data_IF_666244055766
#
_entry.id   IF_666244055766
#
_cell.length_a   1.000
_cell.length_b   1.000
_cell.length_c   1.000
_cell.angle_alpha   90.00
_cell.angle_beta   90.00
_cell.angle_gamma   90.00
#
_symmetry.space_group_name_H-M   'P 1'
#
loop_
_entity.id
_entity.type
_entity.pdbx_description
1 polymer ?
#
# COMPACT_ATOMS: atom_id res chain seq x y z
N UNK A 1 5.34 -6.14 14.89
CA UNK A 1 4.13 -6.53 15.31
C UNK A 1 3.27 -5.88 13.64
N UNK A 2 2.34 -6.61 13.47
CA UNK A 2 1.95 -6.28 11.80
C UNK A 2 0.49 -5.71 12.20
N UNK A 3 0.44 -4.58 12.33
CA UNK A 3 -0.50 -3.65 12.07
C UNK A 3 -1.44 -3.93 10.88
N UNK A 4 -0.87 -3.84 9.53
CA UNK A 4 -1.46 -3.84 8.61
C UNK A 4 -1.17 -4.94 7.91
N UNK A 5 -2.28 -5.67 6.94
CA UNK A 5 -2.15 -6.85 6.98
C UNK A 5 -1.78 -6.50 4.75
N UNK A 6 -0.83 -6.59 4.27
CA UNK A 6 -0.10 -6.50 3.16
C UNK A 6 -0.89 -7.75 2.04
N UNK A 7 -1.33 -6.88 1.04
CA UNK A 7 -1.95 -8.16 0.25
C UNK A 7 -1.24 -8.40 -1.23
N UNK A 8 -1.11 -6.63 -1.68
CA UNK A 8 -0.21 -6.83 -2.54
C UNK A 8 1.17 -5.84 -2.75
N UNK A 9 2.51 -6.18 -3.44
CA UNK A 9 3.44 -5.20 -3.28
C UNK A 9 3.66 -4.93 -5.45
N UNK A 10 3.99 -3.58 -5.32
CA UNK A 10 3.72 -3.17 -6.77
C UNK A 10 5.27 -2.20 -6.73
N UNK A 11 6.34 -2.58 -7.63
CA UNK A 11 7.39 -1.69 -7.67
C UNK A 11 7.06 -1.19 -8.96
N UNK A 12 7.49 0.07 -8.38
CA UNK A 12 7.37 1.79 -9.67
C UNK A 12 9.09 1.88 -9.88
N UNK A 13 9.42 1.67 -11.17
CA UNK A 13 10.63 1.65 -11.99
C UNK A 13 10.69 2.83 -11.83
N UNK A 14 9.43 3.97 -11.90
CA UNK A 14 9.98 5.21 -11.99
C UNK A 14 10.36 6.18 -11.04
N UNK A 15 9.95 5.63 -9.91
CA UNK A 15 10.30 6.39 -8.52
C UNK A 15 11.71 5.29 -8.01
N UNK A 16 11.84 4.23 -8.44
CA UNK A 16 12.67 3.26 -7.52
C UNK A 16 11.92 2.65 -6.53
N UNK A 17 10.54 2.89 -6.02
CA UNK A 17 9.83 2.42 -4.72
C UNK A 17 8.79 1.43 -4.94
N UNK A 18 8.25 1.02 -3.56
CA UNK A 18 7.48 -0.06 -4.01
C UNK A 18 6.28 0.60 -2.93
N UNK A 19 4.90 -0.14 -3.79
CA UNK A 19 3.74 0.77 -3.18
C UNK A 19 2.82 -0.67 -2.47
N UNK A 20 2.75 -0.72 -1.21
CA UNK A 20 2.15 -1.69 -0.65
C UNK A 20 0.29 -1.38 0.16
N UNK A 21 -0.02 -2.70 -1.14
CA UNK A 21 -2.07 -2.04 -0.85
C UNK A 21 -2.28 -2.90 0.40
N UNK A 22 -2.87 -2.53 1.25
CA UNK A 22 -3.15 -3.53 2.40
C UNK A 22 -4.90 -3.50 2.31
N UNK A 23 -5.00 -4.42 3.03
CA UNK A 23 -6.91 -4.72 3.49
C UNK A 23 -7.01 -3.54 4.12
N UNK A 24 -8.52 -3.07 3.48
CA UNK A 24 -9.11 -2.17 5.01
C UNK A 24 -9.33 -2.65 6.54
N UNK A 25 -9.01 -2.10 7.08
CA UNK A 25 -8.83 -2.45 8.43
C UNK A 25 -9.78 -1.17 8.92
N UNK A 26 -10.10 -1.97 10.35
CA UNK A 26 -10.57 -0.95 11.24
C UNK A 26 -10.18 -1.16 13.23
N UNK A 27 -9.05 -0.52 13.11
CA UNK A 27 -8.38 -0.19 14.40
C UNK A 27 -8.46 0.60 14.89
N UNK A 28 -8.93 1.09 16.08
CA UNK A 28 -9.26 2.34 16.80
C UNK A 28 -8.01 2.94 17.17
N UNK A 29 -6.55 2.46 16.68
CA UNK A 29 -5.44 2.75 17.89
C UNK A 29 -4.69 3.51 16.45
N UNK A 30 -4.89 2.67 15.23
CA UNK A 30 -4.12 3.16 14.04
C UNK A 30 -5.04 4.20 12.89
N UNK A 31 -4.24 4.91 12.43
CA UNK A 31 -4.88 5.07 11.01
C UNK A 31 -5.29 4.04 9.94
N UNK A 32 -6.42 3.86 9.65
CA UNK A 32 -7.03 3.26 8.37
C UNK A 32 -6.68 3.46 6.77
N UNK A 33 -5.25 3.52 7.24
CA UNK A 33 -4.66 4.15 5.44
C UNK A 33 -4.42 2.58 4.69
N UNK A 34 -4.65 2.48 3.57
CA UNK A 34 -4.68 1.41 2.44
C UNK A 34 -3.80 1.28 1.62
N UNK A 35 -2.72 2.40 1.28
CA UNK A 35 -1.44 2.40 0.34
C UNK A 35 -0.46 2.95 1.43
N UNK A 36 0.40 2.29 0.95
CA UNK A 36 2.19 2.84 1.75
C UNK A 36 2.92 2.81 0.63
N UNK A 37 4.10 3.82 0.77
CA UNK A 37 4.89 3.90 0.14
C UNK A 37 6.08 3.57 0.55
N UNK A 38 6.72 2.04 0.43
CA UNK A 38 7.83 2.08 0.83
C UNK A 38 9.02 2.49 0.29
N UNK A 39 10.47 3.02 0.67
CA UNK A 39 11.62 3.54 0.07
C UNK A 39 12.48 2.14 -0.34
N UNK A 40 12.43 1.96 -1.73
CA UNK A 40 13.30 1.22 -2.37
C UNK A 40 14.44 1.55 -2.58
N UNK A 41 14.84 2.96 -2.51
CA UNK A 41 16.11 3.28 -2.98
C UNK A 41 17.41 3.26 -1.10
N UNK A 42 16.74 3.21 -0.29
CA UNK A 42 17.27 2.47 1.01
C UNK A 42 17.67 0.98 1.34
N UNK A 43 18.91 1.22 1.65
CA UNK A 43 19.18 -0.55 2.12
C UNK A 43 18.67 -0.86 3.20
N UNK A 44 18.19 -2.01 3.36
CA UNK A 44 17.45 -2.27 4.59
C UNK A 44 18.39 -2.66 5.80
N UNK A 45 17.33 -1.99 6.72
CA UNK A 45 18.76 -1.89 8.23
C UNK A 45 18.11 -3.01 9.16
N UNK A 46 18.60 -3.95 10.17
CA UNK A 46 18.84 -4.65 10.43
C UNK A 46 17.79 -3.85 12.20
N UNK A 47 17.21 -4.38 12.54
CA UNK A 47 16.22 -4.08 13.66
C UNK A 47 15.60 -5.06 15.02
N UNK A 48 15.31 -4.54 15.88
CA UNK A 48 14.63 -5.52 16.58
C UNK A 48 13.25 -5.19 16.67
N UNK A 49 12.73 -6.87 16.12
CA UNK A 49 11.40 -6.77 15.51
C UNK A 49 10.47 -6.85 17.06
N UNK A 50 8.89 -6.03 17.05
CA UNK A 50 8.42 -6.05 18.18
C UNK A 50 6.94 -7.04 17.62
N UNK A 51 6.48 -7.79 18.56
CA UNK A 51 5.05 -8.27 18.86
C UNK A 51 5.60 -9.81 18.46
N UNK A 52 6.54 -10.32 18.87
CA UNK A 52 7.12 -11.75 18.94
C UNK A 52 7.09 -11.93 20.27
N UNK A 53 7.17 -13.15 20.87
CA UNK A 53 7.24 -13.91 22.44
C UNK A 53 8.85 -13.86 22.98
N UNK A 54 9.40 -13.58 21.99
CA UNK A 54 10.91 -13.27 22.47
C UNK A 54 11.69 -12.78 21.41
N UNK A 55 13.25 -12.13 21.86
CA UNK A 55 13.44 -11.23 20.75
C UNK A 55 13.73 -11.49 19.53
N UNK A 56 13.48 -10.71 18.56
CA UNK A 56 13.31 -11.42 17.09
C UNK A 56 14.31 -10.24 16.44
N UNK A 57 15.29 -10.52 15.79
CA UNK A 57 15.59 -9.39 14.84
C UNK A 57 15.66 -9.72 13.30
N UNK A 58 15.14 -8.92 12.63
CA UNK A 58 14.89 -8.77 11.54
C UNK A 58 15.49 -7.46 10.60
N UNK A 59 15.45 -7.81 9.18
CA UNK A 59 15.72 -6.66 8.11
C UNK A 59 14.25 -5.54 8.30
N UNK A 60 14.13 -4.52 8.06
CA UNK A 60 13.20 -3.71 7.49
C UNK A 60 13.82 -2.47 6.84
N UNK A 61 12.48 -2.22 5.80
CA UNK A 61 12.72 -0.90 5.01
C UNK A 61 11.82 0.03 5.88
N UNK A 62 11.49 1.11 5.27
CA UNK A 62 11.49 2.40 5.75
C UNK A 62 10.02 2.76 4.95
N UNK A 63 8.65 3.46 5.74
CA UNK A 63 8.15 3.98 4.55
C UNK A 63 8.96 5.55 4.11
N UNK A 64 8.46 6.01 3.02
CA UNK A 64 8.41 7.30 2.78
C UNK A 64 7.60 8.01 3.25
N UNK A 65 8.00 9.09 4.10
CA UNK A 65 6.98 10.53 4.70
C UNK A 65 5.96 11.03 3.47
N UNK A 66 5.01 10.11 3.08
CA UNK A 66 4.43 10.47 1.67
C UNK A 66 2.50 10.49 1.84
N UNK A 67 1.83 11.47 2.02
CA UNK A 67 0.83 10.91 2.22
C UNK A 67 -0.12 11.80 3.44
N UNK A 68 -0.44 10.76 4.09
CA UNK A 68 -1.24 11.85 5.01
C UNK A 68 -0.57 10.91 6.67
N UNK A 69 -0.21 12.34 7.37
CA UNK A 69 0.52 11.75 8.82
C UNK A 69 -0.39 12.09 10.19
N UNK A 70 -0.17 10.39 10.56
CA UNK A 70 -0.86 10.59 11.65
C UNK A 70 0.43 10.51 12.57
N UNK A 71 0.36 11.77 13.51
CA UNK A 71 1.24 12.18 14.46
C UNK A 71 0.94 11.18 15.44
N UNK A 72 0.23 10.45 16.29
CA UNK A 72 0.33 9.62 17.32
C UNK A 72 0.76 8.60 17.28
N UNK A 73 0.46 7.72 15.59
CA UNK A 73 1.30 6.65 15.75
C UNK A 73 2.84 6.96 14.83
N UNK A 74 3.18 7.96 14.39
CA UNK A 74 4.07 8.52 13.20
C UNK A 74 4.02 7.39 12.14
N UNK A 75 2.72 7.63 11.93
CA UNK A 75 2.66 6.59 10.07
C UNK A 75 2.13 7.31 9.15
N UNK A 76 2.64 7.17 8.28
CA UNK A 76 2.67 7.78 6.70
C UNK A 76 1.95 6.84 6.42
N UNK A 77 0.69 7.25 5.24
CA UNK A 77 -0.01 6.30 4.09
C UNK A 77 -0.86 7.32 3.61
N UNK A 78 -1.87 6.54 2.79
CA UNK A 78 -2.94 6.95 1.96
C UNK A 78 -4.05 6.01 2.23
N UNK A 79 -5.18 7.19 2.06
CA UNK A 79 -6.84 6.66 2.13
C UNK A 79 -7.28 6.54 0.72
N UNK A 80 -6.56 5.13 0.05
CA UNK A 80 -6.85 4.71 -1.41
C UNK A 80 -7.54 2.74 -1.35
N UNK A 81 -8.34 2.48 -1.23
CA UNK A 81 -9.32 1.42 -0.46
C UNK A 81 -8.98 0.52 -1.75
N UNK A 82 -8.53 0.63 -3.12
CA UNK A 82 -8.36 -0.31 -4.02
C UNK A 82 -7.01 -0.84 -4.23
N UNK A 83 -6.69 -1.72 -4.88
CA UNK A 83 -5.36 -2.54 -4.98
C UNK A 83 -4.97 -3.58 -4.49
N UNK A 84 -6.13 -3.38 -3.26
CA UNK A 84 -5.60 -5.10 -2.53
C UNK A 84 -6.10 -6.08 -2.89
N UNK A 85 -6.75 -6.06 -3.77
CA UNK A 85 -6.88 -7.56 -5.19
C UNK A 85 -6.53 -7.29 -5.94
N UNK A 86 -5.44 -6.25 -6.62
CA UNK A 86 -5.05 -6.23 -7.54
C UNK A 86 -4.38 -5.17 -7.46
N UNK A 87 -2.93 -5.01 -8.11
CA UNK A 87 -1.97 -4.05 -8.59
C UNK A 87 -0.93 -4.32 -9.25
N UNK A 88 -0.62 -3.85 -10.83
CA UNK A 88 0.01 -3.96 -11.40
C UNK A 88 0.90 -3.06 -12.11
N UNK A 89 2.05 -2.47 -11.87
CA UNK A 89 3.25 -1.75 -12.46
C UNK A 89 3.19 -2.35 -14.18
N UNK A 90 2.60 -1.24 -14.83
CA UNK A 90 3.03 -1.12 -16.71
C UNK A 90 4.24 -0.75 -16.77
N UNK A 91 4.86 0.52 -16.02
CA UNK A 91 6.50 1.27 -16.69
C UNK A 91 5.56 2.43 -16.75
N UNK A 92 6.51 3.33 -16.49
CA UNK A 92 6.40 4.66 -16.61
C UNK A 92 5.90 5.36 -15.41
N UNK A 93 5.26 4.42 -14.69
CA UNK A 93 4.67 5.08 -13.08
C UNK A 93 2.82 4.62 -14.11
N UNK A 94 2.58 4.21 -14.86
CA UNK A 94 1.80 3.68 -14.72
C UNK A 94 1.11 2.49 -14.30
N UNK A 95 -0.13 2.01 -13.80
CA UNK A 95 -0.85 0.85 -13.14
C UNK A 95 -2.04 0.43 -13.44
N UNK A 96 -2.71 -0.68 -13.57
CA UNK A 96 -3.73 -0.96 -13.60
C UNK A 96 -4.09 -1.67 -11.91
N UNK A 97 -5.17 -0.88 -11.33
CA UNK A 97 -5.92 -0.99 -10.39
C UNK A 97 -7.12 -1.58 -10.34
N UNK A 98 -7.03 -2.63 -9.28
CA UNK A 98 -8.08 -3.58 -9.09
C UNK A 98 -9.43 -2.85 -8.49
N UNK A 99 -10.71 -2.53 -8.83
CA UNK A 99 -11.66 -1.94 -7.81
C UNK A 99 -12.82 -3.11 -8.08
N UNK A 100 -12.48 -3.97 -6.93
CA UNK A 100 -13.99 -4.81 -6.62
C UNK A 100 -15.26 -4.34 -6.56
N UNK A 101 -16.15 -5.18 -6.46
CA UNK A 101 -17.56 -4.74 -7.05
C UNK A 101 -18.40 -5.89 -6.80
N UNK A 102 -19.67 -5.61 -7.25
CA UNK A 102 -20.99 -6.58 -7.60
C UNK A 102 -21.34 -5.99 -8.91
N UNK A 103 -21.68 -6.70 -9.85
CA UNK A 103 -22.74 -6.41 -11.03
C UNK A 103 -24.30 -6.31 -10.53
N UNK A 104 -24.45 -5.18 -10.32
CA UNK A 104 -25.47 -4.47 -10.20
C UNK A 104 -26.96 -5.69 -10.71
N UNK A 105 -27.07 -6.38 -12.30
CA UNK A 105 -27.84 -7.15 -12.54
C UNK A 105 -28.13 -8.56 -12.13
N UNK A 106 -26.57 -9.17 -11.91
CA UNK A 106 -26.36 -10.58 -11.18
C UNK A 106 -26.10 -10.67 -10.00
N UNK A 107 -26.00 -9.46 -9.51
CA UNK A 107 -25.13 -10.08 -7.71
C UNK A 107 -24.09 -10.42 -7.98
N UNK A 108 -23.33 -10.73 -8.60
CA UNK A 108 -22.14 -11.64 -8.86
C UNK A 108 -20.71 -10.41 -8.59
N UNK A 109 -19.88 -11.33 -7.40
CA UNK A 109 -18.76 -10.69 -7.84
C UNK A 109 -18.01 -10.59 -8.64
N UNK A 110 -17.33 -9.19 -9.05
CA UNK A 110 -16.79 -8.60 -10.28
C UNK A 110 -15.18 -7.52 -9.95
N UNK A 111 -14.76 -7.46 -10.85
CA UNK A 111 -13.40 -6.04 -10.31
C UNK A 111 -13.96 -5.55 -12.13
N UNK A 112 -13.38 -4.08 -11.74
CA UNK A 112 -13.02 -3.38 -12.85
C UNK A 112 -11.73 -3.17 -12.83
N UNK A 113 -10.87 -2.77 -13.53
CA UNK A 113 -9.52 -2.45 -14.03
C UNK A 113 -9.32 -1.19 -14.56
N UNK A 114 -8.88 0.06 -13.34
CA UNK A 114 -9.05 1.18 -13.98
C UNK A 114 -7.10 1.68 -14.20
N UNK A 115 -7.11 2.43 -15.18
CA UNK A 115 -5.28 2.70 -15.49
C UNK A 115 -5.34 4.30 -14.19
N UNK A 116 -4.38 4.07 -13.86
CA UNK A 116 -3.85 4.95 -12.77
C UNK A 116 -2.38 5.56 -13.71
N UNK A 117 -2.14 6.76 -13.56
CA UNK A 117 -0.61 7.16 -13.29
C UNK A 117 -0.10 7.80 -11.82
N UNK A 118 0.54 6.83 -11.14
CA UNK A 118 1.44 7.54 -10.27
C UNK A 118 2.43 8.53 -10.27
N UNK A 119 2.72 9.54 -10.21
CA UNK A 119 3.34 11.15 -9.84
C UNK A 119 4.29 10.75 -9.33
N UNK A 120 4.63 9.84 -7.76
CA UNK A 120 5.54 10.06 -7.28
C UNK A 120 4.84 10.07 -5.50
N UNK A 121 3.90 10.89 -5.49
CA UNK A 121 3.07 11.32 -4.48
C UNK A 121 1.57 10.99 -4.95
N UNK A 122 1.13 11.06 -5.54
CA UNK A 122 -0.53 11.18 -5.85
C UNK A 122 -1.04 10.04 -6.73
N UNK A 123 -2.16 9.57 -6.71
CA UNK A 123 -2.54 8.58 -8.14
C UNK A 123 -3.56 9.98 -8.64
N UNK A 124 -3.62 9.60 -9.83
CA UNK A 124 -4.53 10.01 -10.88
C UNK A 124 -5.07 8.87 -11.59
N UNK A 125 -6.45 8.88 -11.84
CA UNK A 125 -7.23 7.69 -12.79
C UNK A 125 -7.17 8.42 -14.39
N UNK A 126 -6.49 7.81 -14.81
CA UNK A 126 -6.73 8.15 -16.07
C UNK A 126 -7.76 7.37 -17.23
N UNK A 127 -7.89 6.27 -16.75
CA UNK A 127 -9.11 5.38 -17.65
C UNK A 127 -10.29 4.40 -16.43
#
# INVERSE_FOLDING_TARGET
NTTYGVQNLAYDKHSGHMLAAVYPGKKAEWPNYNLFVIDGTQKPQKTNLHGFDHPTDGWTLSLLPQGEHDAKTNTWGYRFPYGSTGICSLGDGYFYVSHPGKDARTGQQCTTLYLYKWNGSRWHQVR
#
